data_IF_800609440214
#
_entry.id   IF_800609440214
#
_cell.length_a   1.000
_cell.length_b   1.000
_cell.length_c   1.000
_cell.angle_alpha   90.00
_cell.angle_beta   90.00
_cell.angle_gamma   90.00
#
_symmetry.space_group_name_H-M   'P 1'
#
loop_
_entity.id
_entity.type
_entity.pdbx_description
1 polymer ?
#
# COMPACT_ATOMS: atom_id res chain seq x y z
N UNK A 1 -22.98 94.82 15.99
CA UNK A 1 -21.84 93.52 16.97
C UNK A 1 -21.87 92.43 16.94
N UNK A 2 -23.51 92.29 16.68
CA UNK A 2 -23.54 90.71 16.75
C UNK A 2 -23.70 89.69 15.68
N UNK A 3 -23.83 90.54 14.50
CA UNK A 3 -23.79 89.38 12.96
C UNK A 3 -21.84 89.51 12.67
N UNK A 4 -21.02 90.38 13.09
CA UNK A 4 -19.74 90.05 12.75
C UNK A 4 -19.39 88.87 14.03
N UNK A 5 -19.58 89.00 14.93
CA UNK A 5 -19.71 87.35 15.76
C UNK A 5 -20.26 85.94 15.50
N UNK A 6 -21.44 85.83 14.83
CA UNK A 6 -21.90 85.20 14.01
C UNK A 6 -20.81 84.31 12.71
N UNK A 7 -20.76 85.77 11.92
CA UNK A 7 -19.70 85.16 10.98
C UNK A 7 -18.80 84.93 11.16
N UNK A 8 -17.80 85.09 12.35
CA UNK A 8 -16.36 84.62 12.80
C UNK A 8 -17.08 83.01 13.39
N UNK A 9 -18.42 82.79 13.89
CA UNK A 9 -18.48 81.84 14.48
C UNK A 9 -18.71 80.43 13.37
N UNK A 10 -19.07 80.75 12.30
CA UNK A 10 -19.40 79.90 11.08
C UNK A 10 -18.24 79.75 10.01
N UNK A 11 -17.49 81.09 10.31
CA UNK A 11 -15.76 80.54 9.65
C UNK A 11 -14.96 79.46 10.70
N UNK A 12 -15.44 79.71 11.72
CA UNK A 12 -14.85 78.34 12.79
C UNK A 12 -15.41 77.09 12.10
N UNK A 13 -16.59 77.03 12.29
CA UNK A 13 -17.09 75.54 11.99
C UNK A 13 -16.91 74.90 11.11
N UNK A 14 -16.45 75.91 9.48
CA UNK A 14 -16.23 75.37 8.24
C UNK A 14 -14.90 74.95 8.45
N UNK A 15 -13.62 75.68 9.07
CA UNK A 15 -12.14 75.28 9.18
C UNK A 15 -12.56 73.55 10.10
N UNK A 16 -13.02 73.80 11.04
CA UNK A 16 -13.06 72.26 12.00
C UNK A 16 -13.70 70.81 10.92
N UNK A 17 -14.41 71.17 10.26
CA UNK A 17 -15.34 70.81 9.49
C UNK A 17 -14.20 69.85 8.08
N UNK A 18 -13.48 70.88 7.62
CA UNK A 18 -12.92 70.87 6.53
C UNK A 18 -11.42 69.90 7.43
N UNK A 19 -11.34 70.45 8.38
CA UNK A 19 -9.53 69.35 9.02
C UNK A 19 -10.28 68.27 9.51
N UNK A 20 -11.60 68.09 9.74
CA UNK A 20 -12.14 66.77 10.20
C UNK A 20 -12.21 65.60 8.82
N UNK A 21 -12.84 66.11 7.93
CA UNK A 21 -12.58 65.78 6.54
C UNK A 21 -11.45 65.11 6.33
N UNK A 22 -10.16 66.28 6.49
CA UNK A 22 -8.67 65.68 5.58
C UNK A 22 -8.46 64.80 6.68
N UNK A 23 -8.59 64.82 8.21
CA UNK A 23 -8.17 63.98 8.72
C UNK A 23 -8.89 62.56 8.57
N UNK A 24 -10.17 62.42 8.32
CA UNK A 24 -10.89 61.09 7.78
C UNK A 24 -10.29 60.44 6.89
N UNK A 25 -10.06 61.08 6.09
CA UNK A 25 -9.54 60.69 4.34
C UNK A 25 -7.84 60.10 4.79
N UNK A 26 -7.57 60.66 5.68
CA UNK A 26 -5.71 60.08 6.06
C UNK A 26 -5.99 58.98 6.97
N UNK A 27 -6.78 58.98 7.72
CA UNK A 27 -7.45 57.97 8.37
C UNK A 27 -7.64 56.50 7.84
N UNK A 28 -8.67 56.52 6.71
CA UNK A 28 -9.17 55.71 5.87
C UNK A 28 -8.51 55.29 4.82
N UNK A 29 -7.36 55.90 4.45
CA UNK A 29 -6.32 55.49 3.11
C UNK A 29 -5.21 54.37 4.38
N UNK A 30 -4.79 55.18 5.33
CA UNK A 30 -4.09 54.08 6.49
C UNK A 30 -4.63 52.68 6.76
N UNK A 31 -5.75 53.00 6.87
CA UNK A 31 -6.70 51.50 7.16
C UNK A 31 -6.81 50.73 6.04
N UNK A 32 -6.50 51.47 4.64
CA UNK A 32 -7.01 50.75 3.36
C UNK A 32 -5.72 49.78 3.24
N UNK A 33 -4.30 50.70 3.21
CA UNK A 33 -3.06 50.58 3.20
C UNK A 33 -2.59 49.25 4.10
N UNK A 34 -3.19 49.24 5.51
CA UNK A 34 -2.56 48.25 6.57
C UNK A 34 -3.60 47.05 6.12
N UNK A 35 -4.97 47.05 5.92
CA UNK A 35 -6.09 45.95 5.14
C UNK A 35 -5.47 45.36 4.06
N UNK A 36 -4.96 46.19 2.72
CA UNK A 36 -4.78 45.28 1.57
C UNK A 36 -3.11 44.96 1.93
N UNK A 37 -2.08 45.27 3.26
CA UNK A 37 -1.07 44.91 3.13
C UNK A 37 -0.97 43.18 4.60
N UNK A 38 -2.42 43.50 4.78
CA UNK A 38 -2.13 41.81 5.83
C UNK A 38 -2.91 41.08 4.90
N UNK A 39 -4.30 41.52 3.81
CA UNK A 39 -4.80 40.72 2.93
C UNK A 39 -3.76 40.20 2.48
N UNK A 40 -2.45 40.35 1.72
CA UNK A 40 -1.51 39.91 0.75
C UNK A 40 -0.81 39.20 1.50
N UNK A 41 -0.51 39.75 2.79
CA UNK A 41 0.40 38.74 3.94
C UNK A 41 -0.35 37.40 4.52
N UNK A 42 -1.47 37.47 4.40
CA UNK A 42 -2.54 36.06 4.68
C UNK A 42 -3.02 35.12 3.42
N UNK A 43 -2.86 35.98 2.04
CA UNK A 43 -2.84 35.57 1.15
C UNK A 43 -1.40 34.55 1.14
N UNK A 44 -0.59 35.03 1.01
CA UNK A 44 0.83 34.73 0.70
C UNK A 44 1.11 33.10 1.78
N UNK A 45 0.59 33.38 3.10
CA UNK A 45 0.40 32.54 4.10
C UNK A 45 -0.08 31.32 3.79
N UNK A 46 -1.43 31.52 3.22
CA UNK A 46 -2.43 30.11 2.61
C UNK A 46 -1.88 29.34 1.35
N UNK A 47 -1.25 30.61 0.27
CA UNK A 47 -0.45 30.22 -0.78
C UNK A 47 0.32 29.02 -0.19
N UNK A 48 1.47 29.56 0.73
CA UNK A 48 2.45 28.87 1.25
C UNK A 48 1.76 27.31 1.79
N UNK A 49 1.00 27.63 2.57
CA UNK A 49 0.31 26.60 3.45
C UNK A 49 -0.32 25.37 2.43
N UNK A 50 -0.91 25.92 1.18
CA UNK A 50 -1.64 25.23 -0.03
C UNK A 50 -0.38 24.53 -0.69
N UNK A 51 0.62 24.92 -0.83
CA UNK A 51 1.97 24.14 -1.49
C UNK A 51 2.47 23.76 -0.84
N UNK A 52 2.85 23.28 0.72
CA UNK A 52 3.17 22.60 1.98
C UNK A 52 2.19 21.26 1.26
N UNK A 53 0.87 21.55 1.65
CA UNK A 53 -0.25 20.39 2.09
C UNK A 53 -0.60 19.72 0.32
N UNK A 54 -0.45 20.34 -0.99
CA UNK A 54 -0.05 19.79 -2.00
C UNK A 54 0.80 18.91 -2.51
N UNK A 55 2.43 19.43 -1.68
CA UNK A 55 3.55 18.33 -2.13
C UNK A 55 3.37 16.90 -1.04
N UNK A 56 2.32 17.39 0.02
CA UNK A 56 2.52 16.18 0.99
C UNK A 56 1.42 15.17 -0.06
N UNK A 57 0.72 15.92 -0.53
CA UNK A 57 -0.97 14.54 -1.12
C UNK A 57 -0.15 14.60 -2.63
N UNK A 58 1.04 14.91 -3.23
CA UNK A 58 1.43 14.35 -4.12
C UNK A 58 2.81 13.02 -3.81
N UNK A 59 2.97 13.19 -2.55
CA UNK A 59 3.87 11.97 -2.09
C UNK A 59 2.96 10.82 -1.53
N UNK A 60 1.68 11.36 -1.06
CA UNK A 60 0.70 10.25 -0.33
C UNK A 60 0.46 9.19 -1.38
N UNK A 61 0.03 10.17 -2.96
CA UNK A 61 -0.43 9.59 -4.11
C UNK A 61 0.52 8.78 -4.91
N UNK A 62 1.85 9.08 -4.85
CA UNK A 62 2.76 8.66 -5.61
C UNK A 62 3.21 6.92 -4.42
N UNK A 63 3.20 7.43 -2.86
CA UNK A 63 3.47 5.72 -2.56
C UNK A 63 1.73 5.13 -2.49
N UNK A 64 0.76 5.85 -2.56
CA UNK A 64 -0.30 4.46 -2.52
C UNK A 64 -0.01 4.16 -4.16
N UNK A 65 0.30 5.08 -4.99
CA UNK A 65 0.42 4.29 -6.41
C UNK A 65 1.48 2.90 -6.62
N UNK A 66 2.62 3.30 -6.25
CA UNK A 66 3.73 2.57 -5.82
C UNK A 66 3.49 1.32 -5.31
N UNK A 67 2.49 1.60 -3.77
CA UNK A 67 2.17 0.05 -3.01
C UNK A 67 0.78 -0.42 -4.09
N UNK A 68 -0.25 0.22 -4.71
CA UNK A 68 -0.75 -0.46 -5.20
C UNK A 68 -0.12 -1.14 -6.69
N UNK A 69 0.75 -0.59 -7.36
CA UNK A 69 1.44 -1.59 -8.45
C UNK A 69 2.35 -2.79 -7.49
N UNK A 70 2.66 -2.80 -6.63
CA UNK A 70 2.70 -3.98 -5.98
C UNK A 70 2.53 -4.74 -5.22
N UNK A 71 0.90 -4.70 -4.87
CA UNK A 71 0.10 -5.31 -4.57
C UNK A 71 -0.51 -6.20 -5.66
N UNK A 72 -0.88 -5.23 -7.01
CA UNK A 72 -1.19 -6.25 -8.14
C UNK A 72 -0.41 -6.95 -8.74
N UNK A 73 1.00 -6.88 -8.68
CA UNK A 73 1.92 -7.56 -8.81
C UNK A 73 1.92 -9.08 -8.24
N UNK A 74 2.26 -8.63 -6.91
CA UNK A 74 1.94 -10.00 -5.68
C UNK A 74 0.71 -10.81 -5.95
N UNK A 75 -0.47 -9.97 -6.02
CA UNK A 75 -1.55 -10.91 -6.50
C UNK A 75 -1.47 -11.56 -7.18
N UNK A 76 -1.01 -10.72 -8.81
CA UNK A 76 -0.81 -12.05 -9.77
C UNK A 76 0.02 -12.81 -9.79
N UNK A 77 1.23 -12.35 -9.16
CA UNK A 77 2.41 -13.88 -9.20
C UNK A 77 1.09 -15.22 -8.11
N UNK A 78 1.00 -14.80 -6.90
CA UNK A 78 0.03 -15.47 -6.24
C UNK A 78 -0.88 -16.38 -6.94
N UNK A 79 -1.98 -16.15 -7.90
CA UNK A 79 -2.88 -16.31 -9.01
C UNK A 79 -1.82 -17.24 -9.88
N UNK A 80 -0.80 -16.95 -10.79
CA UNK A 80 -0.52 -17.57 -11.62
C UNK A 80 0.56 -18.88 -10.58
N UNK A 81 0.80 -18.72 -9.67
CA UNK A 81 1.40 -19.86 -8.99
C UNK A 81 0.40 -20.77 -8.33
N UNK A 82 -0.65 -20.32 -7.83
CA UNK A 82 -1.99 -21.48 -7.85
C UNK A 82 -2.48 -21.93 -9.17
N UNK A 83 -2.47 -21.06 -10.48
CA UNK A 83 -3.09 -21.85 -11.41
C UNK A 83 -2.00 -22.99 -11.80
N UNK A 84 -0.90 -22.76 -11.89
CA UNK A 84 0.23 -23.55 -12.66
C UNK A 84 0.31 -24.73 -11.06
N UNK A 85 -0.13 -24.77 -9.73
CA UNK A 85 0.04 -25.50 -9.40
C UNK A 85 -1.36 -26.55 -9.78
N UNK A 86 -2.53 -25.79 -9.60
CA UNK A 86 -3.78 -26.59 -10.10
C UNK A 86 -3.56 -27.23 -11.46
N UNK A 87 -2.96 -26.71 -12.73
CA UNK A 87 -2.48 -27.32 -13.62
C UNK A 87 -1.72 -28.33 -13.70
N UNK A 88 -0.50 -28.28 -12.84
CA UNK A 88 0.46 -29.48 -12.37
C UNK A 88 -0.21 -30.57 -11.33
N UNK A 89 -1.54 -30.96 -10.96
CA UNK A 89 -2.18 -31.59 -10.02
C UNK A 89 -3.13 -32.25 -11.04
N UNK A 90 -3.70 -31.41 -11.76
CA UNK A 90 -4.53 -32.19 -12.95
C UNK A 90 -3.11 -33.12 -13.84
N UNK A 91 -2.33 -32.56 -14.19
CA UNK A 91 -1.43 -33.53 -15.08
C UNK A 91 -0.96 -34.63 -14.69
N UNK A 92 -0.86 -34.97 -12.90
CA UNK A 92 -0.43 -36.02 -11.93
C UNK A 92 -1.56 -36.62 -12.01
N UNK A 93 -2.71 -36.33 -12.60
CA UNK A 93 -4.34 -36.94 -12.54
C UNK A 93 -4.27 -38.02 -13.21
N UNK A 94 -3.89 -36.69 -14.95
CA UNK A 94 -4.02 -37.47 -16.12
C UNK A 94 -2.60 -38.59 -16.38
N UNK A 95 -1.35 -39.06 -15.31
CA UNK A 95 -0.54 -39.49 -15.17
C UNK A 95 0.20 -39.11 -16.55
N UNK A 96 0.30 -37.87 -17.11
CA UNK A 96 0.99 -37.15 -18.17
C UNK A 96 2.45 -37.02 -17.13
N UNK A 97 2.66 -36.40 -15.98
CA UNK A 97 3.73 -35.88 -15.11
C UNK A 97 3.90 -37.05 -13.67
N UNK A 98 4.74 -37.63 -13.82
CA UNK A 98 5.58 -38.74 -13.21
C UNK A 98 6.29 -38.31 -11.64
N UNK A 99 5.57 -38.64 -10.67
CA UNK A 99 6.38 -38.04 -9.51
C UNK A 99 7.41 -39.33 -9.05
N UNK A 100 8.24 -38.91 -8.82
CA UNK A 100 9.51 -39.56 -8.23
C UNK A 100 10.05 -39.51 -7.05
N UNK A 101 10.43 -40.37 -6.45
CA UNK A 101 10.91 -40.32 -4.81
C UNK A 101 12.81 -41.27 -4.70
N UNK A 102 13.49 -40.41 -4.49
CA UNK A 102 15.17 -40.68 -4.71
C UNK A 102 14.78 -41.82 -3.43
N UNK A 103 15.50 -43.06 -3.60
CA UNK A 103 15.37 -44.28 -2.59
C UNK A 103 16.95 -43.77 -2.21
N UNK A 104 17.14 -43.58 -0.67
CA UNK A 104 18.52 -43.34 0.15
C UNK A 104 19.14 -44.97 0.19
N UNK A 105 20.02 -44.94 -0.64
CA UNK A 105 20.77 -46.68 -1.08
C UNK A 105 21.10 -47.31 -0.27
N UNK A 106 20.78 -47.13 1.82
CA UNK A 106 21.39 -47.54 2.27
C UNK A 106 20.41 -48.39 3.50
N UNK A 107 18.86 -48.46 2.98
CA UNK A 107 18.12 -49.15 3.44
C UNK A 107 17.48 -50.12 2.59
N UNK A 108 17.26 -51.35 2.77
CA UNK A 108 17.10 -51.77 1.87
C UNK A 108 15.42 -52.11 2.17
N UNK A 109 14.19 -51.48 1.87
CA UNK A 109 13.01 -51.60 1.27
C UNK A 109 12.37 -52.80 1.66
N UNK A 110 12.09 -53.86 2.82
CA UNK A 110 11.49 -55.15 2.56
C UNK A 110 10.50 -55.24 1.26
N UNK A 111 10.41 -55.36 0.38
CA UNK A 111 9.47 -55.57 -1.04
C UNK A 111 10.33 -55.78 -2.02
N UNK A 112 10.66 -57.46 -2.36
CA UNK A 112 11.10 -58.01 -3.53
C UNK A 112 11.94 -56.94 -4.22
N UNK A 113 13.38 -57.03 -3.67
CA UNK A 113 15.07 -57.09 -4.81
C UNK A 113 14.58 -58.03 -5.86
N UNK A 114 14.44 -57.98 -7.17
CA UNK A 114 14.38 -58.50 -8.18
C UNK A 114 16.32 -58.51 -8.35
N UNK A 115 16.59 -59.32 -8.72
CA UNK A 115 18.23 -58.91 -9.32
C UNK A 115 18.50 -58.70 -10.46
N UNK A 116 18.75 -57.70 -11.01
CA UNK A 116 18.53 -57.20 -12.75
C UNK A 116 20.03 -56.91 -13.10
N UNK A 117 20.21 -58.25 -14.19
CA UNK A 117 21.78 -58.70 -14.80
C UNK A 117 22.33 -57.38 -14.78
N UNK A 118 23.70 -57.42 -15.13
CA UNK A 118 25.12 -56.69 -15.66
C UNK A 118 24.34 -55.97 -17.35
N UNK A 119 24.23 -54.91 -17.71
CA UNK A 119 24.94 -54.91 -19.04
C UNK A 119 24.86 -53.05 -19.18
N UNK A 120 26.55 -53.11 -19.96
CA UNK A 120 27.09 -51.55 -19.53
C UNK A 120 26.15 -50.70 -20.36
N UNK A 121 26.49 -49.23 -19.46
CA UNK A 121 26.95 -48.19 -20.23
C UNK A 121 26.59 -47.22 -19.20
N UNK A 122 28.16 -45.99 -19.08
CA UNK A 122 28.34 -45.06 -18.60
C UNK A 122 26.89 -44.13 -18.93
N UNK A 123 25.89 -44.24 -17.76
CA UNK A 123 24.88 -43.20 -17.47
C UNK A 123 24.82 -42.35 -15.60
N UNK A 124 25.21 -41.52 -15.34
CA UNK A 124 25.70 -41.02 -13.94
C UNK A 124 24.77 -41.66 -12.61
N UNK A 125 25.57 -42.31 -11.64
CA UNK A 125 24.49 -42.79 -10.75
C UNK A 125 23.55 -42.30 -9.88
N UNK A 126 22.61 -42.18 -11.16
CA UNK A 126 21.18 -41.34 -10.45
C UNK A 126 21.05 -42.28 -9.21
N UNK A 127 21.04 -42.03 -7.70
CA UNK A 127 20.23 -42.75 -6.97
C UNK A 127 18.91 -43.62 -7.48
N UNK A 128 19.07 -44.43 -7.16
CA UNK A 128 17.46 -45.41 -7.23
C UNK A 128 16.52 -44.13 -6.52
N UNK A 129 15.83 -44.40 -7.83
CA UNK A 129 14.01 -43.79 -7.68
C UNK A 129 13.18 -44.82 -7.47
N UNK A 130 12.28 -44.22 -6.61
CA UNK A 130 10.97 -45.48 -6.96
C UNK A 130 9.95 -44.63 -7.34
N UNK A 131 8.81 -45.41 -8.40
CA UNK A 131 7.67 -43.92 -9.16
C UNK A 131 6.29 -44.19 -8.06
N UNK A 132 6.16 -43.13 -7.81
CA UNK A 132 4.59 -43.27 -6.87
C UNK A 132 3.43 -43.24 -7.74
N UNK A 133 2.93 -44.19 -7.41
CA UNK A 133 1.45 -44.62 -8.28
C UNK A 133 0.57 -43.39 -8.07
N UNK A 134 0.53 -43.00 -9.52
CA UNK A 134 -0.20 -41.22 -9.46
C UNK A 134 -1.71 -41.10 -8.32
N UNK A 135 -2.13 -42.38 -8.01
CA UNK A 135 -3.41 -41.68 -7.07
C UNK A 135 -2.94 -41.86 -5.31
N UNK A 136 -2.01 -42.81 -4.92
CA UNK A 136 -1.18 -42.28 -4.10
C UNK A 136 -0.36 -41.03 -4.45
N UNK A 137 0.34 -40.51 -5.13
CA UNK A 137 0.98 -39.19 -5.50
C UNK A 137 -0.06 -38.00 -4.83
N UNK A 138 -1.73 -38.33 -5.49
CA UNK A 138 -2.49 -37.36 -5.38
C UNK A 138 -2.98 -36.85 -3.60
N UNK A 139 -3.08 -37.95 -2.80
CA UNK A 139 -3.54 -38.21 -2.03
C UNK A 139 -2.84 -38.18 -0.84
N UNK A 140 -1.59 -38.20 -1.28
CA UNK A 140 -0.31 -37.41 -0.02
C UNK A 140 -0.17 -36.06 -0.56
N UNK A 141 -0.26 -35.21 -1.48
CA UNK A 141 -0.09 -33.84 -1.70
C UNK A 141 -1.52 -33.52 -1.39
N UNK A 142 -3.02 -33.78 -1.46
CA UNK A 142 -4.39 -33.49 -0.66
C UNK A 142 -4.21 -33.41 0.67
N UNK A 143 -3.50 -34.29 1.03
CA UNK A 143 -3.59 -34.47 2.86
C UNK A 143 -2.38 -33.52 3.44
N UNK A 144 -1.23 -33.30 2.55
CA UNK A 144 -0.18 -31.93 2.90
C UNK A 144 -1.34 -30.47 3.04
N UNK A 145 -2.16 -30.59 1.53
CA UNK A 145 -2.22 -29.47 1.79
C UNK A 145 -3.37 -29.03 2.40
N UNK A 146 -4.48 -29.83 2.63
CA UNK A 146 -5.14 -29.76 3.83
C UNK A 146 -4.90 -29.58 5.21
N UNK A 147 -3.61 -29.99 5.58
CA UNK A 147 -2.91 -29.70 6.39
C UNK A 147 -2.43 -28.74 6.83
N UNK A 148 -2.00 -28.05 5.61
CA UNK A 148 -1.39 -26.28 5.85
C UNK A 148 -2.55 -24.99 5.50
N UNK A 149 -3.41 -25.49 5.39
CA UNK A 149 -4.57 -24.86 5.39
C UNK A 149 -5.40 -24.74 6.55
N UNK A 150 -5.37 -25.83 7.17
CA UNK A 150 -5.85 -25.79 8.95
C UNK A 150 -4.42 -25.44 9.87
N UNK A 151 -3.12 -25.20 9.21
CA UNK A 151 -2.53 -25.01 10.34
C UNK A 151 -2.52 -23.28 10.25
N UNK A 152 -2.92 -22.67 8.71
CA UNK A 152 -2.87 -21.27 8.64
C UNK A 152 -4.59 -20.79 9.27
N UNK A 153 -5.11 -21.40 9.08
CA UNK A 153 -7.02 -20.97 9.76
C UNK A 153 -6.83 -21.31 11.20
N UNK A 154 -5.86 -21.86 11.75
CA UNK A 154 -5.51 -22.08 13.38
C UNK A 154 -4.91 -20.67 13.79
N UNK A 155 -3.76 -20.60 13.11
CA UNK A 155 -2.58 -19.00 13.40
C UNK A 155 -3.59 -17.83 13.22
N UNK A 156 -4.61 -17.48 12.35
CA UNK A 156 -5.41 -16.76 12.34
C UNK A 156 -6.31 -16.73 13.17
N UNK A 157 -7.14 -18.03 14.09
CA UNK A 157 -8.17 -18.15 15.39
C UNK A 157 -6.61 -17.46 16.58
N UNK A 158 -5.74 -17.75 16.45
CA UNK A 158 -5.36 -17.55 17.62
C UNK A 158 -4.50 -15.87 17.76
N UNK A 159 -4.43 -15.58 16.51
CA UNK A 159 -3.95 -14.21 15.82
C UNK A 159 -5.36 -13.15 16.79
N UNK A 160 -6.19 -13.83 16.34
CA UNK A 160 -7.77 -13.40 16.74
C UNK A 160 -7.86 -13.18 18.15
N UNK A 161 -7.55 -14.13 18.84
CA UNK A 161 -8.00 -14.67 20.16
C UNK A 161 -7.33 -13.49 21.01
N UNK A 162 -5.59 -12.99 20.56
CA UNK A 162 -5.00 -12.31 21.25
C UNK A 162 -4.81 -11.20 21.51
N UNK A 163 -5.62 -10.39 20.23
CA UNK A 163 -6.08 -9.26 19.74
C UNK A 163 -7.24 -9.00 20.51
N UNK A 164 -8.05 -9.91 20.66
CA UNK A 164 -9.55 -9.71 21.88
C UNK A 164 -8.81 -9.29 23.26
N UNK A 165 -7.53 -10.63 23.67
CA UNK A 165 -7.24 -10.30 25.00
C UNK A 165 -6.35 -9.26 25.15
N UNK A 166 -6.54 -8.35 24.56
CA UNK A 166 -5.31 -7.19 24.84
C UNK A 166 -6.27 -5.92 25.43
#
# INVERSE_FOLDING_TARGET
>A
MRFLAAYRLIGVCLLVAVTWQVQAWRLAAQLERQASAHAQALSQQSQAALHQQQAEQDKRLALEQQLSVSDQHHARELSDAQHNQATLRDRLATADVRLSVLLDATEPASGCAMPTATTAVSVVHAAARARLDPAHAQRIIGITDAGDQGLIALRACQAYVRAVAR
#
